data_IF_042751203592
#
_entry.id   IF_042751203592
#
_cell.length_a   1.000
_cell.length_b   1.000
_cell.length_c   1.000
_cell.angle_alpha   90.00
_cell.angle_beta   90.00
_cell.angle_gamma   90.00
#
_symmetry.space_group_name_H-M   'P 1'
#
loop_
_entity.id
_entity.type
_entity.pdbx_description
1 polymer ?
#
# COMPACT_ATOMS: atom_id res chain seq x y z
N UNK A 1 27.98 -61.25 69.30
CA UNK A 1 27.37 -61.41 70.29
C UNK A 1 26.13 -60.37 70.32
N UNK A 2 24.66 -61.00 70.00
CA UNK A 2 23.76 -60.06 69.58
C UNK A 2 23.23 -59.60 68.28
N UNK A 3 22.45 -60.92 67.95
CA UNK A 3 21.57 -60.57 66.79
C UNK A 3 20.09 -59.85 67.12
N UNK A 4 19.74 -58.62 66.49
CA UNK A 4 18.62 -58.01 66.66
C UNK A 4 17.94 -58.66 65.16
N UNK A 5 16.68 -59.27 65.26
CA UNK A 5 15.95 -59.47 64.37
C UNK A 5 15.15 -58.34 63.46
N UNK A 6 14.97 -57.99 62.51
CA UNK A 6 14.14 -56.92 62.03
C UNK A 6 13.02 -57.61 61.68
N UNK A 7 11.69 -57.09 61.71
CA UNK A 7 10.15 -57.30 61.42
C UNK A 7 10.23 -56.36 60.33
N UNK A 8 10.01 -57.25 59.18
CA UNK A 8 9.33 -56.42 57.92
C UNK A 8 7.84 -56.31 57.90
N UNK A 9 7.18 -55.67 58.29
CA UNK A 9 5.49 -55.18 58.50
C UNK A 9 5.74 -54.57 56.77
N UNK A 10 4.85 -55.29 55.65
CA UNK A 10 4.25 -55.25 54.44
C UNK A 10 3.28 -54.05 54.57
N UNK A 11 3.42 -53.13 54.06
CA UNK A 11 1.45 -52.04 54.14
C UNK A 11 1.79 -52.81 52.47
N UNK A 12 0.46 -52.93 51.99
CA UNK A 12 -0.13 -53.02 50.54
C UNK A 12 -0.87 -51.68 50.65
N UNK A 13 -0.19 -50.37 49.87
CA UNK A 13 -1.01 -49.29 49.71
C UNK A 13 -1.88 -50.05 47.85
N UNK A 14 -3.34 -49.84 47.97
CA UNK A 14 -3.79 -49.92 46.69
C UNK A 14 -3.43 -48.48 46.32
N UNK A 15 -3.47 -47.92 45.27
CA UNK A 15 -2.53 -47.07 43.73
C UNK A 15 -4.31 -47.11 43.29
N UNK A 16 -5.27 -46.32 43.47
CA UNK A 16 -6.35 -46.54 43.18
C UNK A 16 -5.63 -45.23 41.64
N UNK A 17 -6.18 -45.52 40.38
CA UNK A 17 -6.41 -44.98 39.04
C UNK A 17 -6.90 -43.99 38.80
N UNK A 18 -6.70 -43.02 39.44
CA UNK A 18 -7.51 -41.56 38.87
C UNK A 18 -6.85 -41.27 37.46
N UNK A 19 -7.99 -41.55 36.55
CA UNK A 19 -7.71 -40.84 35.20
C UNK A 19 -7.57 -39.48 35.14
N UNK A 20 -6.89 -39.21 34.85
CA UNK A 20 -6.55 -37.41 34.42
C UNK A 20 -7.42 -37.65 32.81
N UNK A 21 -8.32 -37.08 33.49
CA UNK A 21 -9.01 -36.54 32.21
C UNK A 21 -7.92 -34.85 31.74
N UNK A 22 -8.02 -35.13 30.36
CA UNK A 22 -7.52 -34.67 29.61
C UNK A 22 -7.66 -32.98 29.60
N UNK A 23 -7.57 -32.05 30.27
CA UNK A 23 -7.91 -30.69 30.34
C UNK A 23 -7.54 -30.27 28.94
N UNK A 24 -8.38 -30.16 28.23
CA UNK A 24 -8.66 -29.30 27.22
C UNK A 24 -7.55 -28.02 27.34
N UNK A 25 -6.58 -27.44 26.82
CA UNK A 25 -5.77 -26.81 26.79
C UNK A 25 -7.31 -25.18 26.34
N UNK A 26 -7.76 -24.73 27.46
CA UNK A 26 -8.84 -23.70 26.95
C UNK A 26 -8.38 -22.32 27.28
N UNK A 27 -6.98 -22.47 26.73
CA UNK A 27 -6.30 -20.75 26.74
C UNK A 27 -7.62 -20.43 25.73
N UNK A 28 -8.00 -19.30 26.30
CA UNK A 28 -8.68 -18.35 25.03
C UNK A 28 -7.52 -17.78 23.97
N UNK A 29 -8.22 -18.46 22.56
CA UNK A 29 -8.17 -18.00 21.28
C UNK A 29 -8.30 -16.65 21.35
N UNK A 30 -7.16 -16.00 21.92
CA UNK A 30 -7.21 -14.63 21.10
C UNK A 30 -7.59 -14.28 19.86
N UNK A 31 -8.86 -14.28 19.38
CA UNK A 31 -8.93 -13.73 18.04
C UNK A 31 -8.89 -12.58 17.95
N UNK A 32 -7.17 -12.61 17.26
CA UNK A 32 -6.85 -11.59 16.96
C UNK A 32 -7.11 -11.06 15.38
N UNK A 33 -8.33 -9.82 15.51
CA UNK A 33 -8.15 -9.38 14.27
C UNK A 33 -7.39 -8.81 13.43
N UNK A 34 -7.08 -9.39 12.09
CA UNK A 34 -6.13 -8.74 11.46
C UNK A 34 -5.85 -7.64 11.39
N UNK A 35 -6.49 -7.03 11.20
CA UNK A 35 -7.53 -5.78 10.78
C UNK A 35 -7.09 -4.79 11.95
N UNK A 36 -6.72 -4.72 13.29
CA UNK A 36 -6.94 -4.20 14.19
C UNK A 36 -5.97 -2.60 14.32
N UNK A 37 -5.33 -2.76 13.69
CA UNK A 37 -4.17 -2.12 13.49
C UNK A 37 -4.35 -1.10 12.27
N UNK A 38 -5.20 -1.54 11.34
CA UNK A 38 -5.49 -1.03 10.37
C UNK A 38 -7.11 -0.12 10.10
N UNK A 39 -6.91 1.34 9.45
CA UNK A 39 -7.76 2.23 9.24
C UNK A 39 -9.21 1.88 8.24
N UNK A 40 -10.01 1.30 8.47
CA UNK A 40 -11.06 1.25 7.87
C UNK A 40 -11.64 2.15 7.06
N UNK A 41 -11.45 2.22 5.28
CA UNK A 41 -11.90 3.01 4.70
C UNK A 41 -13.26 2.87 4.09
N UNK A 42 -13.52 1.69 4.09
CA UNK A 42 -14.98 1.27 3.50
C UNK A 42 -15.45 0.22 4.00
N UNK A 43 -16.74 0.35 4.16
CA UNK A 43 -18.15 -1.02 4.46
C UNK A 43 -18.46 -0.94 3.41
N UNK A 44 -19.26 -1.95 2.60
CA UNK A 44 -19.56 -1.92 1.34
C UNK A 44 -20.86 -2.92 1.71
N UNK A 45 -21.65 -3.14 2.04
CA UNK A 45 -23.04 -3.90 2.17
C UNK A 45 -23.80 -4.21 0.79
N UNK A 46 -23.45 -5.48 0.42
CA UNK A 46 -24.14 -6.15 -1.10
C UNK A 46 -24.93 -7.51 -0.83
N UNK A 47 -25.21 -8.15 -1.56
CA UNK A 47 -25.52 -9.56 -1.57
C UNK A 47 -25.56 -10.42 -0.79
N UNK A 48 -25.92 -10.20 0.25
CA UNK A 48 -25.70 -10.55 1.63
C UNK A 48 -23.83 -10.52 2.17
N UNK A 49 -23.19 -9.90 1.81
CA UNK A 49 -21.81 -9.85 1.97
C UNK A 49 -21.41 -8.35 2.78
N UNK A 50 -20.76 -8.36 3.41
CA UNK A 50 -19.77 -6.75 3.16
C UNK A 50 -18.35 -7.20 3.04
N UNK A 51 -18.10 -6.08 2.08
CA UNK A 51 -16.73 -5.63 1.59
C UNK A 51 -15.80 -4.64 2.47
N UNK A 52 -15.08 -5.01 3.07
CA UNK A 52 -14.19 -4.42 4.46
C UNK A 52 -12.72 -3.83 3.61
N UNK A 53 -12.98 -2.35 3.50
CA UNK A 53 -11.44 -2.26 2.70
C UNK A 53 -10.74 -1.38 3.77
N UNK A 54 -9.33 -1.74 3.92
CA UNK A 54 -8.85 -1.16 4.73
C UNK A 54 -7.27 -0.62 4.14
N UNK A 55 -6.75 0.43 4.89
CA UNK A 55 -5.66 0.76 4.49
C UNK A 55 -4.53 0.98 5.80
N UNK A 56 -3.39 0.88 5.74
CA UNK A 56 -1.93 1.36 7.06
C UNK A 56 -1.71 2.62 7.18
N UNK A 57 -2.34 3.34 8.43
CA UNK A 57 -1.50 4.72 7.75
C UNK A 57 -2.64 5.65 7.65
N UNK A 58 -3.08 5.33 6.12
CA UNK A 58 -4.38 6.55 5.79
C UNK A 58 -6.25 5.96 6.20
N UNK A 59 -6.49 7.44 6.84
CA UNK A 59 -7.84 6.93 7.30
C UNK A 59 -9.03 7.28 6.01
N UNK A 60 -8.40 7.69 5.14
CA UNK A 60 -9.13 7.92 3.85
C UNK A 60 -8.63 7.70 2.19
N UNK A 61 -9.01 7.60 1.09
CA UNK A 61 -8.04 7.85 0.16
C UNK A 61 -7.76 8.94 -0.49
N UNK A 62 -6.63 8.76 -0.86
CA UNK A 62 -6.22 10.01 -1.14
C UNK A 62 -5.17 10.05 -2.50
N UNK A 63 -5.26 11.37 -3.26
CA UNK A 63 -4.08 11.26 -4.00
C UNK A 63 -3.27 10.54 -3.87
N UNK A 64 -2.34 9.84 -5.49
CA UNK A 64 -1.02 9.33 -4.90
C UNK A 64 -1.70 7.65 -4.64
N UNK A 65 -0.65 7.23 -4.20
CA UNK A 65 -0.36 5.63 -4.16
C UNK A 65 -1.39 5.05 -2.81
N UNK A 66 -1.68 4.37 -2.78
CA UNK A 66 -3.27 4.02 -2.06
C UNK A 66 -2.76 2.49 -1.35
N UNK A 67 -1.97 1.81 -0.37
CA UNK A 67 -2.47 0.42 -0.58
C UNK A 67 -3.33 0.30 0.41
N UNK A 68 -4.17 -0.85 -0.33
CA UNK A 68 -5.20 -1.22 0.42
C UNK A 68 -5.71 -2.75 0.55
N UNK A 69 -6.35 -2.81 2.00
CA UNK A 69 -6.62 -4.48 2.12
C UNK A 69 -8.08 -4.15 1.74
N UNK A 70 -8.31 -5.75 1.39
CA UNK A 70 -9.70 -5.82 1.61
C UNK A 70 -10.26 -7.45 1.79
N UNK A 71 -11.03 -7.42 2.94
CA UNK A 71 -11.83 -8.82 2.84
C UNK A 71 -13.52 -8.72 2.65
N UNK A 72 -14.06 -9.91 2.70
CA UNK A 72 -15.35 -9.93 2.46
C UNK A 72 -15.93 -10.65 3.80
N UNK A 73 -17.12 -10.44 4.36
CA UNK A 73 -17.71 -11.27 5.40
C UNK A 73 -18.71 -11.72 5.15
N UNK A 74 -19.38 -13.14 5.39
CA UNK A 74 -20.76 -13.09 5.41
C UNK A 74 -21.47 -12.30 6.26
N UNK A 75 -22.48 -11.43 5.92
CA UNK A 75 -23.31 -10.80 7.21
C UNK A 75 -24.49 -11.87 8.28
N UNK A 76 -24.61 -13.24 7.38
CA UNK A 76 -25.31 -13.91 8.28
C UNK A 76 -24.88 -14.53 9.74
N UNK A 77 -23.27 -15.07 9.58
CA UNK A 77 -22.64 -15.66 10.40
C UNK A 77 -21.28 -15.01 11.04
N UNK A 78 -21.11 -13.75 10.34
CA UNK A 78 -19.77 -12.55 10.85
C UNK A 78 -18.55 -12.97 10.15
N UNK A 79 -18.55 -14.71 9.65
CA UNK A 79 -16.98 -14.79 9.39
C UNK A 79 -16.94 -14.53 7.77
N UNK A 80 -15.21 -14.59 7.73
CA UNK A 80 -15.14 -14.32 6.75
C UNK A 80 -14.18 -15.06 5.85
N UNK A 81 -14.52 -14.90 4.47
CA UNK A 81 -14.45 -16.02 3.50
C UNK A 81 -12.64 -16.37 3.46
N UNK A 82 -12.26 -17.42 3.34
CA UNK A 82 -11.19 -17.60 2.82
C UNK A 82 -10.77 -17.92 1.53
N UNK A 83 -9.56 -17.48 1.21
CA UNK A 83 -9.03 -17.07 -0.36
C UNK A 83 -10.20 -16.49 -1.36
N UNK A 84 -10.26 -15.31 -0.74
CA UNK A 84 -11.81 -14.75 -2.03
C UNK A 84 -10.74 -14.17 -3.28
N UNK A 85 -11.40 -14.71 -4.53
CA UNK A 85 -10.97 -14.30 -5.57
C UNK A 85 -11.75 -12.77 -5.73
N UNK A 86 -11.36 -11.82 -5.92
CA UNK A 86 -11.96 -10.11 -6.00
C UNK A 86 -10.86 -9.48 -7.23
N UNK A 87 -11.45 -8.65 -7.89
CA UNK A 87 -11.20 -7.88 -8.94
C UNK A 87 -11.76 -6.57 -8.69
N UNK A 88 -11.04 -5.02 -8.96
CA UNK A 88 -11.61 -4.43 -9.06
C UNK A 88 -10.97 -3.25 -10.01
N UNK A 89 -12.40 -2.18 -10.40
CA UNK A 89 -12.07 -1.46 -11.28
C UNK A 89 -12.27 0.14 -11.43
N UNK A 90 -11.55 0.87 -10.74
CA UNK A 90 -11.71 2.27 -10.30
C UNK A 90 -11.82 2.89 -11.77
N UNK A 91 -12.51 3.75 -11.43
CA UNK A 91 -13.03 4.81 -12.82
C UNK A 91 -13.55 6.23 -12.26
N UNK A 92 -12.82 6.96 -12.67
CA UNK A 92 -13.13 8.45 -12.70
C UNK A 92 -14.42 9.32 -13.36
N UNK A 93 -15.05 9.43 -13.37
CA UNK A 93 -15.96 10.12 -13.60
C UNK A 93 -16.09 11.73 -14.05
N UNK A 94 -15.55 12.09 -15.21
CA UNK A 94 -15.22 13.66 -15.19
C UNK A 94 -16.29 14.23 -16.11
N UNK A 95 -16.70 15.45 -16.14
CA UNK A 95 -17.91 15.85 -17.06
C UNK A 95 -17.37 15.60 -18.73
N UNK A 96 -16.18 15.49 -19.32
CA UNK A 96 -16.18 15.25 -20.62
C UNK A 96 -15.88 14.28 -21.17
N UNK A 97 -15.17 13.22 -19.85
CA UNK A 97 -14.87 11.60 -19.90
C UNK A 97 -14.40 10.80 -18.95
N UNK A 98 -14.67 9.60 -19.19
CA UNK A 98 -14.20 8.68 -17.57
C UNK A 98 -12.64 8.27 -18.15
N UNK A 99 -12.00 7.70 -17.29
CA UNK A 99 -10.51 7.56 -16.45
C UNK A 99 -10.73 6.40 -15.80
N UNK A 100 -9.57 5.35 -15.70
CA UNK A 100 -9.05 4.46 -14.88
C UNK A 100 -7.81 5.11 -14.53
N UNK A 101 -7.35 5.14 -13.13
CA UNK A 101 -5.96 5.11 -12.80
C UNK A 101 -5.21 3.49 -12.35
N UNK A 102 -3.27 3.74 -12.73
CA UNK A 102 -2.60 2.71 -12.15
C UNK A 102 -3.47 1.74 -11.15
N UNK A 103 -3.45 0.55 -11.06
CA UNK A 103 -3.85 -0.32 -9.98
C UNK A 103 -2.85 -1.81 -10.22
N UNK A 104 -2.85 -2.85 -8.56
CA UNK A 104 -2.67 -3.87 -9.01
C UNK A 104 -3.68 -4.51 -8.77
N UNK A 105 -3.57 -6.26 -9.76
CA UNK A 105 -4.47 -7.13 -9.22
C UNK A 105 -4.39 -7.14 -7.18
N UNK A 106 -5.64 -8.17 -6.53
CA UNK A 106 -5.72 -8.27 -5.30
C UNK A 106 -5.27 -9.73 -4.86
N UNK A 107 -3.73 -9.49 -4.23
CA UNK A 107 -3.00 -10.90 -4.22
C UNK A 107 -3.78 -11.34 -2.33
N UNK A 108 -3.77 -12.83 -2.13
CA UNK A 108 -4.01 -12.93 -0.84
C UNK A 108 -2.44 -12.58 -0.49
N UNK A 109 -2.88 -12.36 1.24
CA UNK A 109 -1.28 -11.96 1.66
C UNK A 109 -1.26 -12.93 2.40
N UNK A 110 0.30 -13.27 2.62
CA UNK A 110 0.92 -14.36 3.23
C UNK A 110 0.42 -14.82 4.35
N UNK A 111 0.46 -13.84 5.53
CA UNK A 111 -0.20 -14.07 6.59
C UNK A 111 -1.75 -14.21 7.41
N UNK A 112 -2.33 -14.01 6.38
CA UNK A 112 -4.04 -14.13 6.69
C UNK A 112 -4.37 -14.95 4.95
N UNK A 113 -5.14 -15.37 4.77
CA UNK A 113 -6.34 -16.14 3.61
C UNK A 113 -7.49 -15.58 3.19
N UNK A 114 -7.82 -14.92 4.55
CA UNK A 114 -9.23 -13.88 4.28
C UNK A 114 -8.78 -12.39 3.87
N UNK A 115 -7.78 -12.09 4.09
CA UNK A 115 -7.05 -10.89 3.17
C UNK A 115 -6.76 -10.89 1.82
N UNK A 116 -7.17 -9.57 1.12
CA UNK A 116 -6.26 -9.71 -0.04
C UNK A 116 -5.84 -8.55 -0.07
N UNK A 117 -4.49 -7.86 -1.33
CA UNK A 117 -4.10 -6.65 -0.75
C UNK A 117 -3.89 -6.08 -2.35
N UNK A 118 -3.86 -4.60 -2.51
CA UNK A 118 -3.41 -4.30 -4.00
C UNK A 118 -3.16 -3.03 -3.78
N UNK A 119 -2.47 -2.19 -4.61
CA UNK A 119 -2.91 -0.84 -4.80
C UNK A 119 -3.41 -0.12 -5.75
N UNK A 120 -3.66 1.21 -5.61
CA UNK A 120 -4.72 2.18 -6.34
C UNK A 120 -3.60 3.46 -6.29
N UNK A 121 -3.64 4.11 -7.40
CA UNK A 121 -2.90 5.00 -7.63
C UNK A 121 -3.96 6.45 -8.46
N UNK A 122 -4.81 7.35 -7.80
CA UNK A 122 -5.19 8.03 -8.00
C UNK A 122 -4.63 9.51 -8.19
N UNK A 123 -4.38 9.76 -9.86
CA UNK A 123 -4.16 10.97 -9.97
C UNK A 123 -4.52 12.15 -9.72
N UNK A 124 -5.67 12.57 -9.56
CA UNK A 124 -6.67 13.74 -9.11
C UNK A 124 -7.73 13.06 -7.66
N UNK A 125 -7.98 14.05 -6.75
CA UNK A 125 -9.38 14.21 -5.83
C UNK A 125 -10.97 14.27 -6.97
N UNK A 126 -11.92 14.00 -6.00
CA UNK A 126 -12.98 14.00 -6.59
C UNK A 126 -13.18 15.46 -5.96
N UNK A 127 -14.58 16.12 -6.54
CA UNK A 127 -15.04 17.08 -6.41
C UNK A 127 -16.90 17.13 -6.43
N UNK A 128 -17.43 18.25 -6.61
CA UNK A 128 -19.03 18.22 -6.59
C UNK A 128 -19.39 17.19 -8.00
N UNK A 129 -18.63 17.70 -9.00
CA UNK A 129 -19.41 17.23 -10.27
C UNK A 129 -18.62 16.05 -10.97
N UNK A 130 -17.47 15.61 -9.94
CA UNK A 130 -16.23 14.82 -10.70
C UNK A 130 -16.00 13.50 -9.34
N UNK A 131 -16.09 12.32 -9.83
CA UNK A 131 -15.80 11.56 -8.42
C UNK A 131 -15.37 10.30 -9.02
N UNK A 132 -14.71 9.61 -8.11
CA UNK A 132 -14.72 8.23 -8.26
C UNK A 132 -15.57 6.63 -8.10
N UNK A 133 -15.50 5.97 -8.61
CA UNK A 133 -16.35 4.80 -8.12
C UNK A 133 -15.11 3.72 -8.53
N UNK A 134 -15.47 1.98 -7.32
CA UNK A 134 -14.90 1.31 -7.52
C UNK A 134 -15.71 -0.31 -7.91
N UNK A 135 -15.67 -0.33 -9.26
CA UNK A 135 -16.40 -1.87 -9.39
C UNK A 135 -16.25 -2.91 -9.12
N UNK A 136 -15.99 -4.06 -7.97
CA UNK A 136 -15.55 -4.86 -7.61
C UNK A 136 -16.61 -6.13 -8.01
N UNK A 137 -15.79 -6.69 -8.09
CA UNK A 137 -16.24 -8.21 -9.30
C UNK A 137 -15.40 -9.42 -7.97
N UNK A 138 -16.38 -10.42 -7.42
CA UNK A 138 -15.71 -11.52 -6.17
C UNK A 138 -16.38 -12.48 -6.69
N UNK A 139 -15.90 -13.85 -6.34
CA UNK A 139 -16.36 -15.19 -6.20
C UNK A 139 -16.11 -15.16 -4.38
N UNK A 140 -17.25 -16.13 -4.25
CA UNK A 140 -17.05 -16.85 -3.06
C UNK A 140 -18.08 -17.58 -2.97
N UNK A 141 -17.84 -19.16 -2.62
CA UNK A 141 -18.12 -20.41 -2.55
C UNK A 141 -18.54 -21.05 -4.11
N UNK A 142 -18.23 -20.43 -5.05
CA UNK A 142 -18.15 -20.61 -6.64
C UNK A 142 -19.75 -19.83 -7.16
N UNK A 143 -20.15 -18.91 -6.77
CA UNK A 143 -21.22 -17.72 -6.86
C UNK A 143 -20.12 -16.13 -7.08
N UNK A 144 -20.29 -15.55 -8.50
CA UNK A 144 -19.78 -14.40 -8.84
C UNK A 144 -20.85 -13.17 -8.48
N UNK A 145 -20.39 -12.03 -7.55
CA UNK A 145 -21.03 -11.17 -7.62
C UNK A 145 -20.26 -10.37 -8.14
N UNK A 146 -21.27 -8.97 -8.29
CA UNK A 146 -20.36 -7.71 -8.83
C UNK A 146 -21.27 -6.36 -7.45
N UNK A 147 -20.46 -5.54 -7.62
CA UNK A 147 -20.92 -4.33 -7.09
C UNK A 147 -20.09 -3.01 -7.82
N UNK A 148 -20.88 -2.12 -7.35
CA UNK A 148 -19.75 -0.58 -7.68
C UNK A 148 -20.42 0.55 -6.31
N UNK A 149 -19.37 1.11 -6.03
CA UNK A 149 -19.00 1.84 -4.77
C UNK A 149 -18.82 2.89 -5.26
N UNK A 150 -19.33 4.41 -4.57
CA UNK A 150 -18.25 5.44 -4.91
C UNK A 150 -17.94 6.41 -3.69
N UNK A 151 -16.57 6.32 -3.79
CA UNK A 151 -15.59 6.69 -3.28
C UNK A 151 -15.12 7.84 -2.90
N UNK A 152 -14.53 8.32 -1.46
CA UNK A 152 -14.21 9.98 -1.74
C UNK A 152 -12.68 9.99 -1.57
N UNK A 153 -12.31 10.20 -2.84
CA UNK A 153 -10.84 10.75 -2.96
C UNK A 153 -10.37 12.06 -2.94
N UNK A 154 -9.88 12.21 -1.54
CA UNK A 154 -9.00 13.58 -1.03
C UNK A 154 -7.42 13.85 -1.39
N UNK A 155 -7.42 15.52 -1.31
CA UNK A 155 -5.80 15.61 -1.55
C UNK A 155 -5.18 15.31 -0.87
N UNK A 156 -4.28 15.07 -0.31
CA UNK A 156 -3.31 15.25 0.75
C UNK A 156 -3.29 16.32 1.31
N UNK A 157 -3.60 15.90 3.07
CA UNK A 157 -3.72 17.26 3.74
C UNK A 157 -2.45 18.14 4.04
N UNK A 158 -1.19 17.70 3.63
CA UNK A 158 -0.41 18.70 3.45
C UNK A 158 -0.18 19.53 2.09
N UNK A 159 -1.12 19.14 1.29
CA UNK A 159 -1.12 19.59 -0.16
C UNK A 159 0.25 19.15 -0.80
N UNK A 160 1.30 18.46 -0.35
CA UNK A 160 2.13 18.34 -1.06
C UNK A 160 2.20 17.10 -2.49
N UNK A 161 2.33 17.35 -3.38
CA UNK A 161 2.22 16.67 -4.88
C UNK A 161 3.77 15.20 -4.48
N UNK A 162 2.70 14.05 -4.18
CA UNK A 162 2.91 12.68 -4.49
C UNK A 162 2.80 11.84 -5.68
N UNK A 163 1.99 12.69 -6.67
CA UNK A 163 1.08 12.01 -8.00
C UNK A 163 1.64 13.44 -8.72
N UNK A 164 1.87 12.56 -9.99
CA UNK A 164 1.73 13.88 -11.32
C UNK A 164 1.87 12.88 -12.93
N UNK A 165 0.98 13.62 -13.47
CA UNK A 165 0.53 13.27 -14.57
C UNK A 165 1.19 13.79 -15.77
N UNK A 166 1.91 13.63 -16.32
CA UNK A 166 2.82 14.26 -17.79
C UNK A 166 2.57 13.57 -19.06
N UNK A 167 3.13 14.58 -20.13
CA UNK A 167 3.97 14.10 -21.48
C UNK A 167 5.04 13.86 -21.16
N UNK A 168 5.59 12.50 -22.04
CA UNK A 168 7.12 12.78 -22.09
C UNK A 168 7.40 13.20 -23.22
N UNK A 169 9.06 13.59 -23.90
CA UNK A 169 9.18 13.54 -25.01
C UNK A 169 8.98 12.59 -26.32
N UNK A 170 8.48 11.92 -25.64
CA UNK A 170 8.12 10.84 -26.47
C UNK A 170 6.66 10.59 -27.15
N UNK A 171 6.05 11.38 -27.00
CA UNK A 171 4.54 11.84 -26.88
C UNK A 171 3.68 10.72 -26.11
N UNK A 172 4.18 9.98 -25.11
CA UNK A 172 3.52 9.10 -24.36
C UNK A 172 3.17 9.80 -22.55
N UNK A 173 1.66 9.70 -22.63
CA UNK A 173 1.51 10.47 -21.46
C UNK A 173 2.28 8.83 -19.92
N UNK A 174 2.26 9.57 -18.93
CA UNK A 174 3.36 9.07 -17.90
C UNK A 174 1.98 9.25 -16.57
N UNK A 175 2.19 8.62 -15.95
CA UNK A 175 1.55 8.92 -14.22
C UNK A 175 2.98 8.06 -13.20
N UNK A 176 3.57 8.99 -12.45
CA UNK A 176 4.56 8.84 -11.23
C UNK A 176 4.27 9.16 -10.40
N UNK A 177 4.47 7.87 -9.22
CA UNK A 177 3.94 8.27 -8.15
C UNK A 177 4.69 7.66 -7.11
N UNK A 178 5.08 8.80 -5.95
CA UNK A 178 5.89 8.45 -4.99
C UNK A 178 5.23 7.30 -3.67
N UNK A 179 6.05 6.43 -3.20
CA UNK A 179 5.21 5.60 -2.20
C UNK A 179 6.12 5.61 -0.73
N UNK A 180 7.26 5.40 -1.04
CA UNK A 180 8.22 6.20 -0.21
C UNK A 180 9.08 6.89 -0.07
N UNK A 181 9.54 7.80 0.95
CA UNK A 181 8.95 7.87 2.21
C UNK A 181 7.75 7.85 2.75
N UNK A 182 6.47 7.42 3.44
CA UNK A 182 5.40 7.78 4.04
C UNK A 182 5.42 8.59 5.30
N UNK A 183 6.46 8.19 6.24
CA UNK A 183 7.33 8.97 7.16
C UNK A 183 9.01 9.57 7.20
N UNK A 184 8.82 10.85 6.00
CA UNK A 184 10.47 10.76 6.32
C UNK A 184 11.05 11.45 7.26
N UNK A 185 12.26 11.48 7.83
CA UNK A 185 12.96 11.30 8.74
C UNK A 185 14.25 11.98 8.12
N UNK A 186 15.15 13.12 9.43
CA UNK A 186 16.25 14.03 9.24
C UNK A 186 17.45 13.02 9.22
N UNK A 187 17.30 11.97 7.88
CA UNK A 187 18.36 11.00 7.75
C UNK A 187 18.65 10.51 6.18
N UNK A 188 19.21 9.63 5.85
CA UNK A 188 18.74 9.04 4.45
C UNK A 188 17.97 7.78 4.78
N UNK A 189 16.80 8.28 3.88
CA UNK A 189 15.74 7.66 3.60
C UNK A 189 15.64 6.32 2.54
N UNK A 190 15.11 5.51 2.62
CA UNK A 190 14.12 4.68 1.06
C UNK A 190 13.34 5.86 0.73
N UNK A 191 13.92 5.65 -0.73
CA UNK A 191 13.00 6.73 -1.76
C UNK A 191 12.56 5.11 -2.84
N UNK A 192 11.04 5.11 -3.07
CA UNK A 192 10.60 4.35 -3.74
C UNK A 192 9.04 5.00 -4.44
N UNK A 193 9.17 4.81 -6.13
CA UNK A 193 8.32 5.71 -6.84
C UNK A 193 7.94 4.44 -7.90
N UNK A 194 6.71 4.70 -8.37
CA UNK A 194 6.28 3.39 -9.78
C UNK A 194 5.82 4.36 -10.54
N UNK A 195 6.60 4.16 -11.76
CA UNK A 195 5.66 4.80 -13.12
C UNK A 195 5.20 3.98 -13.84
N UNK A 196 3.92 4.54 -14.31
CA UNK A 196 2.77 3.88 -15.08
C UNK A 196 2.90 4.72 -16.64
N UNK A 197 2.69 4.40 -17.80
CA UNK A 197 2.11 4.68 -18.98
C UNK A 197 0.70 4.35 -19.42
N UNK A 198 -0.14 5.00 -20.16
CA UNK A 198 -1.18 5.34 -20.19
C UNK A 198 -1.50 5.00 -21.27
N UNK A 199 -1.71 3.67 -21.46
CA UNK A 199 -2.30 2.96 -23.09
C UNK A 199 -3.14 3.20 -23.42
N UNK A 200 -4.41 3.36 -22.67
CA UNK A 200 -5.94 3.90 -22.91
C UNK A 200 -6.52 4.92 -21.70
N UNK A 201 -7.57 4.76 -21.52
CA UNK A 201 -8.25 5.51 -20.53
C UNK A 201 -8.58 4.63 -19.83
N UNK A 202 -8.41 3.56 -19.69
CA UNK A 202 -8.87 2.12 -18.71
C UNK A 202 -7.47 1.65 -18.73
N UNK A 203 -6.25 1.53 -19.21
CA UNK A 203 -5.16 0.63 -19.35
C UNK A 203 -4.04 1.64 -18.92
N UNK A 204 -2.89 1.13 -17.60
CA UNK A 204 -2.10 2.19 -17.09
C UNK A 204 -1.28 1.10 -16.78
N UNK A 205 -0.49 0.32 -17.94
CA UNK A 205 0.61 -0.78 -17.40
C UNK A 205 1.69 -0.37 -16.61
N UNK A 206 2.47 -0.41 -15.70
CA UNK A 206 3.68 -0.75 -15.45
C UNK A 206 5.25 -0.22 -16.44
N UNK A 207 5.82 0.73 -16.09
CA UNK A 207 6.84 1.15 -16.76
C UNK A 207 8.23 0.53 -16.03
N UNK A 208 8.79 -0.17 -16.67
CA UNK A 208 10.01 -1.33 -16.33
C UNK A 208 11.54 -0.33 -16.80
N UNK A 209 12.63 -0.60 -16.15
CA UNK A 209 13.86 -0.19 -16.67
C UNK A 209 14.51 1.16 -17.28
N UNK A 210 13.96 2.28 -16.70
CA UNK A 210 14.21 3.58 -16.92
C UNK A 210 14.97 3.96 -15.75
N UNK A 211 15.56 4.93 -15.80
CA UNK A 211 16.08 5.62 -14.60
C UNK A 211 15.43 7.09 -14.18
N UNK A 212 15.34 6.93 -12.76
CA UNK A 212 14.57 8.82 -12.32
C UNK A 212 15.84 9.22 -11.46
N UNK A 213 16.16 10.48 -11.99
CA UNK A 213 17.38 11.10 -11.51
C UNK A 213 16.66 12.02 -10.56
N UNK A 214 17.43 11.92 -9.45
CA UNK A 214 17.00 12.88 -7.84
C UNK A 214 17.68 13.99 -7.61
N UNK A 215 17.20 14.86 -7.52
CA UNK A 215 18.13 16.45 -7.14
C UNK A 215 17.03 16.89 -6.22
N UNK A 216 16.87 16.61 -4.41
CA UNK A 216 16.31 17.17 -3.53
C UNK A 216 17.09 18.50 -3.27
N UNK A 217 15.68 19.61 -3.31
CA UNK A 217 16.01 21.06 -2.73
C UNK A 217 15.29 21.64 -2.26
N UNK A 218 15.91 22.55 -1.10
CA UNK A 218 14.77 23.16 0.00
C UNK A 218 14.62 24.65 -0.57
N UNK A 219 13.89 25.21 -1.23
CA UNK A 219 13.79 26.33 -2.07
C UNK A 219 13.22 27.60 -1.00
N UNK A 220 12.93 27.75 0.13
CA UNK A 220 13.35 28.42 1.33
C UNK A 220 14.71 28.67 2.19
N UNK A 221 15.47 27.55 1.67
CA UNK A 221 16.93 27.80 2.55
C UNK A 221 17.96 27.91 1.48
N UNK A 222 17.29 29.12 0.02
CA UNK A 222 18.43 29.51 -0.89
C UNK A 222 18.58 28.25 -1.85
N UNK A 223 17.80 27.65 -2.33
CA UNK A 223 17.64 26.21 -2.80
C UNK A 223 18.71 25.14 -2.50
N UNK A 224 19.11 25.19 -1.55
CA UNK A 224 19.93 24.36 -0.88
C UNK A 224 19.71 22.49 -1.11
N UNK A 225 20.82 21.76 -1.73
CA UNK A 225 20.49 20.54 -1.76
C UNK A 225 20.82 19.95 -0.54
N UNK A 226 20.56 18.31 -0.81
CA UNK A 226 21.28 17.52 0.03
C UNK A 226 22.66 16.54 -0.26
N UNK A 227 23.63 16.18 0.32
CA UNK A 227 24.30 14.86 -0.06
C UNK A 227 23.73 13.88 -0.32
N UNK A 228 24.42 12.75 -0.42
CA UNK A 228 24.34 11.35 -0.69
C UNK A 228 23.21 10.89 -1.21
N UNK A 229 22.55 11.09 -1.82
CA UNK A 229 20.85 10.89 -2.49
C UNK A 229 21.67 10.17 -4.02
N UNK A 230 20.86 8.74 -3.89
CA UNK A 230 21.03 7.75 -4.91
C UNK A 230 19.27 7.87 -6.10
N UNK A 231 19.92 7.98 -7.12
CA UNK A 231 18.79 8.32 -7.81
C UNK A 231 18.10 6.56 -8.28
N UNK A 232 17.07 6.77 -8.60
CA UNK A 232 16.09 5.65 -8.59
C UNK A 232 16.39 4.80 -9.61
N UNK A 233 16.21 3.43 -9.58
CA UNK A 233 16.74 2.54 -11.09
C UNK A 233 15.45 1.39 -10.53
N UNK A 234 14.90 0.87 -11.63
CA UNK A 234 13.85 0.06 -11.22
C UNK A 234 14.81 -1.61 -10.21
N UNK A 235 13.51 -1.85 -9.74
CA UNK A 235 13.79 -3.19 -9.04
C UNK A 235 12.90 -4.22 -9.30
N UNK A 236 13.06 -5.71 -10.33
CA UNK A 236 11.79 -6.75 -10.37
C UNK A 236 11.65 -6.93 -9.63
N UNK A 237 12.09 -7.44 -8.35
CA UNK A 237 11.50 -7.74 -7.04
C UNK A 237 10.57 -7.33 -6.61
N UNK A 238 11.18 -5.72 -6.06
CA UNK A 238 9.59 -4.71 -5.87
C UNK A 238 9.07 -4.40 -6.69
N UNK A 239 8.93 -4.50 -7.68
CA UNK A 239 8.64 -4.01 -9.20
C UNK A 239 8.02 -2.27 -8.85
N UNK A 240 9.11 -1.73 -8.64
CA UNK A 240 9.50 -0.68 -7.93
C UNK A 240 10.49 -0.07 -8.33
N UNK A 241 10.90 1.77 -8.51
CA UNK A 241 12.09 2.47 -8.47
C UNK A 241 12.59 3.03 -7.24
N UNK A 242 13.67 2.13 -6.69
CA UNK A 242 13.75 2.33 -5.77
C UNK A 242 15.59 3.34 -5.86
N UNK A 243 15.60 4.16 -4.76
CA UNK A 243 17.04 5.23 -4.32
C UNK A 243 16.80 5.45 -2.90
N UNK A 244 17.84 6.59 -3.02
CA UNK A 244 18.07 7.44 -1.63
C UNK A 244 17.84 8.81 -1.52
N UNK A 245 17.01 8.87 -0.36
CA UNK A 245 16.88 10.42 -0.12
C UNK A 245 17.78 10.95 1.13
N UNK A 246 18.27 11.65 0.57
CA UNK A 246 19.08 12.45 2.22
C UNK A 246 17.94 13.56 2.50
N UNK A 247 17.92 13.79 3.56
CA UNK A 247 16.82 14.72 4.43
C UNK A 247 17.66 15.57 5.33
N UNK A 248 18.38 16.53 5.21
CA UNK A 248 19.51 16.87 5.98
C UNK A 248 18.61 18.18 7.26
N UNK A 249 17.45 18.20 7.62
CA UNK A 249 16.42 19.21 8.25
C UNK A 249 15.12 19.06 8.04
N UNK A 250 14.45 18.85 9.05
CA UNK A 250 12.75 19.45 8.89
C UNK A 250 12.54 20.60 7.90
N UNK A 251 10.98 20.06 7.27
CA UNK A 251 10.84 21.70 6.20
C UNK A 251 10.39 21.12 5.08
N UNK A 252 10.11 21.99 3.88
CA UNK A 252 9.79 22.33 2.90
C UNK A 252 10.25 21.58 1.80
N UNK A 253 10.90 20.31 1.22
CA UNK A 253 11.63 19.80 0.12
C UNK A 253 10.64 19.86 -0.96
N UNK A 254 11.50 19.99 -2.10
CA UNK A 254 11.18 19.92 -3.60
C UNK A 254 12.23 19.28 -3.90
N UNK A 255 11.47 17.43 -4.44
CA UNK A 255 12.33 16.60 -4.93
C UNK A 255 12.26 16.76 -6.51
N UNK A 256 13.28 17.57 -6.95
CA UNK A 256 13.44 17.37 -8.62
C UNK A 256 13.66 16.38 -9.39
N UNK A 257 13.20 15.64 -10.53
CA UNK A 257 13.41 14.97 -10.84
C UNK A 257 13.83 14.81 -12.35
N UNK A 258 14.37 13.59 -13.28
CA UNK A 258 14.15 13.73 -13.83
C UNK A 258 14.29 11.83 -14.83
N UNK A 259 13.34 12.14 -16.07
CA UNK A 259 12.84 10.72 -16.22
C UNK A 259 14.02 10.29 -17.40
N UNK A 260 14.71 9.30 -17.66
CA UNK A 260 15.38 8.35 -18.08
C UNK A 260 14.87 7.44 -18.89
N UNK A 261 14.52 7.13 -19.97
CA UNK A 261 14.17 6.11 -20.73
C UNK A 261 15.20 4.56 -20.38
N UNK A 262 15.29 3.45 -20.67
CA UNK A 262 16.09 2.47 -20.81
C UNK A 262 17.08 3.01 -22.12
N UNK A 263 17.23 3.71 -22.53
CA UNK A 263 18.29 4.01 -23.76
C UNK A 263 18.94 5.38 -23.08
N UNK A 264 18.91 5.91 -22.03
CA UNK A 264 19.53 7.13 -21.42
C UNK A 264 19.17 8.39 -22.14
N UNK A 265 17.88 8.49 -22.57
CA UNK A 265 17.12 9.59 -23.16
C UNK A 265 16.06 10.17 -22.19
N UNK A 266 16.31 11.48 -21.89
CA UNK A 266 15.61 12.23 -21.13
C UNK A 266 13.81 12.75 -21.77
N UNK A 267 13.14 11.98 -21.19
CA UNK A 267 11.53 11.93 -21.53
C UNK A 267 11.07 13.05 -20.62
N UNK A 268 11.57 13.54 -19.60
CA UNK A 268 10.65 14.53 -18.85
C UNK A 268 11.79 15.13 -17.67
N UNK A 269 11.61 16.35 -17.40
CA UNK A 269 11.87 16.83 -16.03
C UNK A 269 13.78 17.62 -16.95
N UNK A 270 14.08 18.41 -16.06
CA UNK A 270 15.67 19.61 -16.30
C UNK A 270 16.59 19.60 -15.25
N UNK A 271 17.36 19.43 -15.27
CA UNK A 271 18.86 19.98 -14.05
C UNK A 271 18.14 21.45 -13.50
N UNK A 272 18.74 20.94 -12.30
CA UNK A 272 18.66 22.53 -11.53
C UNK A 272 19.77 23.03 -11.62
N UNK A 273 19.87 24.28 -12.06
CA UNK A 273 20.58 25.32 -12.24
C UNK A 273 20.43 26.22 -11.76
N UNK A 274 21.52 27.52 -11.78
CA UNK A 274 21.04 29.34 -11.54
C UNK A 274 20.16 29.67 -11.89
N UNK A 275 19.65 29.03 -12.98
CA UNK A 275 19.04 30.17 -13.97
C UNK A 275 17.41 28.93 -14.05
N UNK A 276 17.33 27.87 -13.56
CA UNK A 276 16.19 27.00 -13.52
C UNK A 276 16.55 26.28 -11.62
N UNK A 277 15.68 27.00 -11.20
CA UNK A 277 15.40 26.81 -9.75
C UNK A 277 14.76 25.08 -9.31
N UNK A 278 14.16 24.25 -10.28
CA UNK A 278 13.22 23.75 -10.22
C UNK A 278 13.40 22.60 -11.45
N UNK A 279 12.91 21.03 -10.97
CA UNK A 279 12.38 20.23 -12.53
C UNK A 279 11.04 20.54 -12.45
N UNK A 280 10.76 21.00 -14.18
CA UNK A 280 9.05 20.30 -14.50
C UNK A 280 8.55 19.25 -13.81
N UNK A 281 9.39 18.02 -13.37
CA UNK A 281 9.35 16.83 -13.02
C UNK A 281 9.45 16.72 -11.39
N UNK A 282 9.01 16.73 -10.73
CA UNK A 282 8.53 16.97 -8.96
C UNK A 282 7.86 15.88 -8.52
N UNK A 283 8.70 15.77 -7.05
CA UNK A 283 7.79 15.43 -5.92
C UNK A 283 8.01 16.55 -4.83
N UNK A 284 7.11 16.28 -3.61
CA UNK A 284 7.56 17.22 -2.63
C UNK A 284 6.96 16.55 -1.36
N UNK A 285 7.91 17.61 -0.38
CA UNK A 285 8.02 16.63 0.98
C UNK A 285 7.57 17.42 2.04
N UNK A 286 6.84 17.48 3.19
CA UNK A 286 7.24 18.62 4.48
C UNK A 286 6.93 17.90 5.89
N UNK A 287 7.94 18.09 6.23
CA UNK A 287 8.06 17.21 7.84
C UNK A 287 8.55 17.96 9.22
#
# INVERSE_FOLDING_TARGET
MKTIKLFIVTFIVALGLTSCTSDGDDSPKIDINPMSEFNLLANIEANGHSLELYSEGNDSFRTGYNEIFVRVKDNADENYFANPEITWMPVMHMVSMNHSCPKSDLIITEENNTVVKGYLVFQMAGNTDEFWDITFTYKVEGQEYSLTETIDVIAPSDGKQKVTSFMGSDDVRYVLAMVEPSEPQVAVNDIQAMLFKMESMMSFPQVENYTILLDPRMPGMGNHSSPNNVDLTYDTAAKSYNGKLSLTMTGYWKLSLKLLNGTGEVLKGEDVTEENEASSLYFELEF
#
